data_IF_805054245505
#
_entry.id   IF_805054245505
#
_cell.length_a   1.000
_cell.length_b   1.000
_cell.length_c   1.000
_cell.angle_alpha   90.00
_cell.angle_beta   90.00
_cell.angle_gamma   90.00
#
_symmetry.space_group_name_H-M   'P 1'
#
loop_
_entity.id
_entity.type
_entity.pdbx_description
1 polymer ?
#
# COMPACT_ATOMS: atom_id res chain seq x y z
N UNK A 1 30.80 -31.17 17.99
CA UNK A 1 30.89 -29.76 17.24
C UNK A 1 29.59 -29.82 16.87
N UNK A 2 29.06 -28.25 17.68
CA UNK A 2 27.86 -28.24 17.42
C UNK A 2 27.85 -27.77 16.26
N UNK A 3 26.33 -27.38 15.24
CA UNK A 3 26.06 -25.63 15.16
C UNK A 3 24.68 -26.11 15.13
N UNK A 4 23.76 -25.36 15.63
CA UNK A 4 22.30 -25.12 15.85
C UNK A 4 21.90 -23.98 15.16
N UNK A 5 21.49 -23.82 13.90
CA UNK A 5 21.13 -22.67 12.65
C UNK A 5 19.63 -22.80 13.50
N UNK A 6 19.54 -21.77 14.29
CA UNK A 6 18.28 -21.26 14.87
C UNK A 6 17.73 -20.36 13.63
N UNK A 7 16.50 -21.50 13.12
CA UNK A 7 15.14 -20.85 12.20
C UNK A 7 14.78 -19.89 13.26
N UNK A 8 14.77 -18.65 13.41
CA UNK A 8 14.15 -17.85 14.00
C UNK A 8 12.65 -17.64 12.95
N UNK A 9 11.83 -18.20 14.26
CA UNK A 9 10.27 -18.33 13.95
C UNK A 9 9.59 -17.01 14.03
N UNK A 10 9.25 -16.19 12.92
CA UNK A 10 8.41 -14.97 13.78
C UNK A 10 6.88 -15.34 13.94
N UNK A 11 7.27 -14.80 15.72
CA UNK A 11 5.93 -14.64 16.18
C UNK A 11 4.81 -14.25 15.32
N UNK A 12 4.17 -14.81 14.96
CA UNK A 12 2.85 -14.32 14.41
C UNK A 12 1.72 -13.19 15.71
N UNK A 13 2.64 -12.61 16.56
CA UNK A 13 1.71 -11.81 17.23
C UNK A 13 0.55 -11.11 16.95
N UNK A 14 -0.55 -12.09 16.51
CA UNK A 14 -1.87 -10.78 15.97
C UNK A 14 -1.74 -9.89 16.76
N UNK A 15 -1.47 -8.39 16.43
CA UNK A 15 -1.81 -7.23 17.10
C UNK A 15 -3.27 -6.65 16.79
N UNK A 16 -3.87 -6.28 17.50
CA UNK A 16 -5.16 -6.41 17.97
C UNK A 16 -5.31 -4.83 17.49
N UNK A 17 -5.66 -4.55 15.99
CA UNK A 17 -6.33 -3.04 15.45
C UNK A 17 -7.31 -2.67 16.41
N UNK A 18 -6.67 -1.32 16.57
CA UNK A 18 -7.72 -0.14 17.78
C UNK A 18 -8.83 -0.10 17.00
N UNK A 19 -9.63 -0.01 17.23
CA UNK A 19 -10.58 -0.08 16.68
C UNK A 19 -11.14 1.78 16.42
N UNK A 20 -10.71 2.53 16.73
CA UNK A 20 -10.81 4.00 16.07
C UNK A 20 -10.69 3.93 14.41
N UNK A 21 -9.53 3.06 14.08
CA UNK A 21 -9.12 3.48 12.66
C UNK A 21 -9.81 2.93 11.68
N UNK A 22 -10.90 1.24 12.27
CA UNK A 22 -11.86 1.15 11.12
C UNK A 22 -13.57 1.59 11.50
N UNK A 23 -13.43 2.43 12.73
CA UNK A 23 -14.43 3.36 12.83
C UNK A 23 -14.24 4.98 12.07
N UNK A 24 -13.20 5.30 12.09
CA UNK A 24 -12.96 6.56 11.34
C UNK A 24 -12.97 6.21 9.64
N UNK A 25 -12.58 4.89 9.57
CA UNK A 25 -12.41 4.55 7.78
C UNK A 25 -14.61 4.59 7.53
N UNK A 26 -14.79 3.94 8.25
CA UNK A 26 -16.17 3.35 7.72
C UNK A 26 -17.29 4.73 8.21
N UNK A 27 -17.07 5.72 9.16
CA UNK A 27 -17.57 7.12 9.52
C UNK A 27 -16.95 8.00 7.98
N UNK A 28 -16.13 7.87 7.63
CA UNK A 28 -15.30 8.68 6.56
C UNK A 28 -16.46 8.65 5.37
N UNK A 29 -16.03 6.98 5.15
CA UNK A 29 -16.80 6.23 3.84
C UNK A 29 -18.41 7.14 4.04
N UNK A 30 -19.31 6.64 5.18
CA UNK A 30 -20.52 6.71 4.75
C UNK A 30 -21.04 8.06 4.87
N UNK A 31 -20.27 9.40 5.46
CA UNK A 31 -20.48 10.54 5.48
C UNK A 31 -19.44 11.51 4.44
N UNK A 32 -18.95 10.65 3.23
CA UNK A 32 -18.73 11.25 2.09
C UNK A 32 -17.79 11.98 2.48
N UNK A 33 -16.67 11.85 3.56
CA UNK A 33 -15.28 12.71 4.20
C UNK A 33 -13.96 11.73 3.74
N UNK A 34 -12.74 12.45 3.43
CA UNK A 34 -11.62 12.01 2.92
C UNK A 34 -10.92 11.72 4.67
N UNK A 35 -10.33 10.84 4.93
CA UNK A 35 -9.63 10.42 6.31
C UNK A 35 -8.01 10.31 5.88
N UNK A 36 -7.20 10.71 6.74
CA UNK A 36 -5.44 10.93 6.47
C UNK A 36 -5.14 10.10 7.75
N UNK A 37 -4.56 9.33 7.15
CA UNK A 37 -3.45 8.59 8.50
C UNK A 37 -1.96 9.28 7.93
N UNK A 38 -1.52 9.21 9.41
CA UNK A 38 -0.04 9.08 9.36
C UNK A 38 0.44 8.22 9.98
N UNK A 39 1.38 7.62 8.99
CA UNK A 39 2.39 5.83 9.62
C UNK A 39 3.58 6.19 10.06
N UNK A 40 4.19 5.97 11.16
CA UNK A 40 5.29 6.16 11.73
C UNK A 40 5.95 5.01 12.36
N UNK A 41 7.29 4.59 11.26
CA UNK A 41 8.10 3.62 12.00
C UNK A 41 8.35 2.77 10.63
N UNK A 42 9.71 2.14 10.69
CA UNK A 42 10.20 1.04 9.90
C UNK A 42 9.51 0.33 8.89
N UNK A 43 8.70 -0.64 9.41
CA UNK A 43 7.63 -1.40 9.05
C UNK A 43 6.05 -0.35 8.17
N UNK A 44 6.25 0.63 7.98
CA UNK A 44 4.97 1.35 7.69
C UNK A 44 4.24 0.94 6.48
N UNK A 45 5.20 0.44 5.30
CA UNK A 45 5.15 -0.48 4.03
C UNK A 45 3.95 -1.32 4.58
N UNK A 46 4.24 -2.50 5.53
CA UNK A 46 3.26 -3.40 5.82
C UNK A 46 2.09 -3.18 5.98
N UNK A 47 1.34 -2.21 6.64
CA UNK A 47 0.30 -1.64 6.97
C UNK A 47 -0.04 -0.88 6.24
N UNK A 48 0.02 -0.10 4.68
CA UNK A 48 -0.75 -0.23 3.62
C UNK A 48 -1.48 -1.07 3.24
N UNK A 49 -1.82 -2.31 3.24
CA UNK A 49 -2.28 -3.28 2.63
C UNK A 49 -3.30 -4.04 3.61
N UNK A 50 -3.53 -4.09 5.09
CA UNK A 50 -4.21 -3.82 6.09
C UNK A 50 -5.53 -2.55 5.73
N UNK A 51 -4.79 -1.15 5.74
CA UNK A 51 -5.54 0.14 5.99
C UNK A 51 -6.68 -0.09 4.14
N UNK A 52 -5.82 -0.27 3.14
CA UNK A 52 -6.48 -0.49 2.06
C UNK A 52 -7.64 -1.65 1.88
N UNK A 53 -7.29 -2.94 2.35
CA UNK A 53 -8.16 -3.68 2.89
C UNK A 53 -9.62 -3.31 3.91
N UNK A 54 -9.45 -2.68 4.75
CA UNK A 54 -10.28 -1.92 5.73
C UNK A 54 -11.23 -0.82 4.63
N UNK A 55 -10.62 -0.26 3.88
CA UNK A 55 -11.23 0.96 2.94
C UNK A 55 -12.21 0.07 1.86
N UNK A 56 -11.86 -0.76 1.53
CA UNK A 56 -12.63 -1.79 0.30
C UNK A 56 -13.49 -2.40 0.87
N UNK A 57 -13.68 -2.58 2.34
CA UNK A 57 -14.53 -4.01 3.15
C UNK A 57 -15.95 -2.04 3.64
N UNK A 58 -15.43 -1.31 4.29
CA UNK A 58 -16.03 -0.17 4.20
C UNK A 58 -16.92 0.55 3.04
N UNK A 59 -16.24 0.30 2.12
CA UNK A 59 -16.54 0.80 0.28
C UNK A 59 -17.58 -0.43 0.41
N UNK A 60 -18.28 -0.55 -0.03
CA UNK A 60 -19.44 -1.74 -0.62
C UNK A 60 -19.06 -2.37 -1.66
N UNK A 61 -19.20 -3.66 -1.91
CA UNK A 61 -18.81 -4.57 -2.62
C UNK A 61 -19.10 -3.96 -4.05
N UNK A 62 -20.33 -3.29 -4.33
CA UNK A 62 -21.03 -2.44 -5.26
C UNK A 62 -19.92 -1.73 -6.03
N UNK A 63 -18.97 -0.52 -5.00
CA UNK A 63 -18.05 0.32 -5.76
C UNK A 63 -16.94 -0.48 -6.08
N UNK A 64 -16.44 -1.50 -6.34
CA UNK A 64 -15.32 -1.97 -6.23
C UNK A 64 -13.90 -1.96 -5.42
N UNK A 65 -12.85 -2.62 -5.76
CA UNK A 65 -11.60 -2.27 -5.49
C UNK A 65 -11.29 -0.71 -5.72
N UNK A 66 -11.16 0.13 -4.85
CA UNK A 66 -10.49 1.45 -4.60
C UNK A 66 -9.11 1.45 -5.82
N UNK A 67 -9.21 2.51 -6.85
CA UNK A 67 -7.44 2.41 -7.64
C UNK A 67 -7.19 3.58 -6.39
N UNK A 68 -5.39 3.25 -6.72
CA UNK A 68 -4.53 3.96 -5.76
C UNK A 68 -3.90 4.84 -6.47
N UNK A 69 -3.51 6.07 -6.33
CA UNK A 69 -2.43 7.07 -6.17
C UNK A 69 -1.40 6.49 -5.51
N UNK A 70 -0.01 6.27 -6.28
CA UNK A 70 1.24 6.33 -4.93
C UNK A 70 1.83 7.28 -5.81
N UNK A 71 2.33 8.23 -4.46
CA UNK A 71 3.28 9.12 -5.17
C UNK A 71 5.07 9.16 -4.45
N UNK A 72 5.85 8.88 -5.15
CA UNK A 72 7.44 8.90 -4.53
C UNK A 72 7.70 10.65 -4.75
N UNK A 73 9.27 10.09 -4.44
CA UNK A 73 9.94 11.54 -4.77
C UNK A 73 11.03 10.50 -5.92
N UNK A 74 11.47 9.75 -4.97
CA UNK A 74 13.02 8.87 -6.09
C UNK A 74 12.96 7.21 -6.25
N UNK A 75 12.67 6.68 -4.89
CA UNK A 75 12.49 5.01 -5.32
C UNK A 75 11.55 4.50 -4.11
N UNK A 76 10.66 3.48 -5.25
CA UNK A 76 9.36 3.00 -4.59
C UNK A 76 9.69 1.34 -3.72
N UNK A 77 11.04 1.46 -3.72
CA UNK A 77 11.50 -0.30 -3.56
C UNK A 77 10.88 -1.58 -3.55
N UNK A 78 10.51 -1.48 -5.19
CA UNK A 78 10.14 -2.13 -5.88
C UNK A 78 9.68 -1.70 -7.19
N UNK A 79 10.18 -3.10 -8.17
CA UNK A 79 10.08 -2.52 -9.57
C UNK A 79 8.23 -2.60 -9.75
N UNK A 80 7.57 -1.72 -10.45
CA UNK A 80 6.87 -1.38 -10.95
C UNK A 80 6.16 -1.92 -12.58
N UNK A 81 7.70 -2.57 -13.23
CA UNK A 81 7.28 -2.96 -14.37
C UNK A 81 7.38 -4.90 -13.57
N UNK A 82 5.82 -4.87 -14.25
CA UNK A 82 4.82 -6.21 -13.99
C UNK A 82 5.75 -7.41 -14.81
N UNK A 83 6.28 -7.42 -15.57
CA UNK A 83 7.46 -8.58 -16.15
C UNK A 83 8.67 -8.96 -16.12
N UNK A 84 9.26 -7.70 -14.99
CA UNK A 84 10.46 -8.03 -14.41
C UNK A 84 10.20 -8.77 -12.90
N UNK A 85 9.25 -7.88 -12.64
CA UNK A 85 8.80 -8.16 -11.21
C UNK A 85 8.62 -10.13 -11.07
N UNK A 86 7.95 -10.91 -12.03
CA UNK A 86 7.12 -12.21 -12.06
C UNK A 86 8.37 -12.81 -12.30
N UNK A 87 9.04 -12.11 -13.08
CA UNK A 87 10.60 -13.14 -13.21
C UNK A 87 11.41 -13.12 -11.61
N UNK A 88 11.78 -11.72 -10.80
CA UNK A 88 12.22 -12.09 -9.82
C UNK A 88 11.31 -12.79 -8.78
N UNK A 89 9.89 -12.71 -8.91
CA UNK A 89 9.33 -13.65 -7.92
C UNK A 89 9.67 -15.53 -8.24
N UNK A 90 9.75 -15.59 -9.23
CA UNK A 90 10.05 -17.11 -9.75
C UNK A 90 11.42 -17.42 -9.56
N UNK A 91 12.23 -16.60 -9.61
CA UNK A 91 13.62 -16.71 -9.23
C UNK A 91 13.54 -16.91 -7.54
N UNK A 92 13.34 -16.30 -7.05
CA UNK A 92 12.60 -16.41 -5.19
C UNK A 92 11.89 -17.71 -5.10
N UNK A 93 11.31 -18.25 -5.78
CA UNK A 93 10.21 -19.60 -5.87
C UNK A 93 11.57 -20.89 -5.94
N UNK A 94 12.22 -20.60 -7.29
CA UNK A 94 13.20 -21.59 -7.32
C UNK A 94 14.03 -21.76 -6.30
N UNK A 95 14.66 -20.54 -5.69
CA UNK A 95 15.71 -21.10 -5.03
C UNK A 95 14.84 -21.22 -3.21
N UNK A 96 13.51 -21.52 -3.45
CA UNK A 96 12.99 -22.13 -1.84
C UNK A 96 12.75 -20.57 -1.19
N UNK A 97 13.09 -19.32 -0.85
CA UNK A 97 12.76 -18.31 -0.32
C UNK A 97 11.43 -17.91 0.16
N UNK A 98 10.07 -18.64 -1.02
CA UNK A 98 8.76 -18.01 -0.89
C UNK A 98 7.72 -19.57 -1.48
N UNK A 99 7.50 -19.55 -0.73
CA UNK A 99 6.10 -21.04 -0.73
C UNK A 99 5.24 -20.96 -1.95
N UNK A 100 5.25 -21.31 -2.73
CA UNK A 100 4.13 -21.10 -4.07
C UNK A 100 3.06 -21.04 -3.80
N UNK A 101 2.58 -21.70 -2.42
CA UNK A 101 1.35 -22.05 -2.00
C UNK A 101 0.77 -20.53 -1.60
N UNK A 102 1.22 -20.23 -0.53
CA UNK A 102 0.74 -19.17 0.42
C UNK A 102 1.10 -17.67 -0.47
N UNK A 103 2.43 -17.37 -1.15
CA UNK A 103 2.22 -15.97 -1.80
C UNK A 103 2.15 -14.56 -0.70
N UNK A 104 2.88 -14.14 -1.46
CA UNK A 104 2.94 -12.81 -0.50
C UNK A 104 1.98 -12.30 -0.49
N UNK A 105 1.98 -11.26 0.61
CA UNK A 105 0.53 -10.66 0.43
C UNK A 105 0.64 -8.99 -0.28
N UNK A 106 2.08 -8.66 -0.08
CA UNK A 106 2.50 -7.26 -0.66
C UNK A 106 2.12 -7.62 -2.61
N UNK A 107 2.51 -8.87 -2.68
CA UNK A 107 2.88 -9.08 -3.94
C UNK A 107 1.80 -8.86 -4.83
N UNK A 108 0.83 -9.68 -3.88
CA UNK A 108 -0.48 -10.12 -4.47
C UNK A 108 -1.50 -8.86 -4.31
N UNK A 109 -1.10 -7.52 -3.75
CA UNK A 109 -1.58 -6.81 -3.93
C UNK A 109 -1.33 -5.60 -4.57
N UNK A 110 -0.14 -5.42 -4.74
CA UNK A 110 0.25 -4.77 -6.23
C UNK A 110 0.45 -4.90 -7.42
N UNK A 111 -0.18 -6.72 -7.60
CA UNK A 111 -0.77 -7.28 -8.77
C UNK A 111 -1.91 -7.24 -9.12
N UNK A 112 -2.76 -7.26 -8.00
CA UNK A 112 -4.66 -6.75 -8.32
C UNK A 112 -4.92 -5.93 -7.63
N UNK A 113 -4.41 -4.67 -7.67
CA UNK A 113 -4.65 -3.12 -7.33
C UNK A 113 -3.99 -2.50 -8.51
N UNK A 114 -5.23 -1.66 -8.55
CA UNK A 114 -5.03 -0.61 -10.23
C UNK A 114 -4.46 0.34 -9.47
N UNK A 115 -3.08 0.43 -9.82
CA UNK A 115 -1.94 1.08 -9.24
C UNK A 115 -1.34 2.27 -10.09
N UNK A 116 -1.56 3.43 -10.01
CA UNK A 116 -0.81 5.03 -10.46
C UNK A 116 -0.24 5.15 -9.97
N UNK A 117 1.43 4.67 -10.28
CA UNK A 117 2.68 5.22 -9.67
C UNK A 117 2.71 7.13 -10.54
N UNK A 118 3.18 7.66 -9.23
CA UNK A 118 3.44 9.59 -9.87
C UNK A 118 4.78 9.70 -9.22
N UNK A 119 5.45 10.49 -9.97
CA UNK A 119 6.58 10.82 -9.13
C UNK A 119 6.06 12.28 -8.81
N UNK A 120 6.47 12.51 -7.60
CA UNK A 120 6.49 14.21 -6.91
C UNK A 120 6.33 15.41 -7.97
N UNK A 121 7.43 15.13 -8.83
CA UNK A 121 7.93 16.73 -9.76
C UNK A 121 6.44 16.20 -11.19
N UNK A 122 5.46 15.40 -11.05
CA UNK A 122 4.81 14.80 -12.67
C UNK A 122 3.52 15.07 -11.43
N UNK A 123 2.82 15.49 -10.57
CA UNK A 123 1.90 15.48 -9.80
C UNK A 123 0.91 16.20 -10.65
N UNK A 124 1.08 17.45 -11.45
CA UNK A 124 0.72 18.15 -12.66
C UNK A 124 -0.32 17.20 -13.08
N UNK A 125 0.35 15.81 -13.90
CA UNK A 125 -0.03 15.18 -15.10
C UNK A 125 -1.27 14.43 -14.11
N UNK A 126 -1.51 14.28 -12.49
CA UNK A 126 -2.74 13.39 -12.33
C UNK A 126 -4.19 14.52 -12.07
N UNK A 127 -4.03 15.21 -12.10
CA UNK A 127 -5.10 16.54 -12.46
C UNK A 127 -6.23 15.93 -13.35
N UNK A 128 -7.19 16.34 -13.02
CA UNK A 128 -8.38 15.41 -13.30
C UNK A 128 -8.60 13.93 -13.43
N UNK A 129 -8.27 13.24 -12.78
CA UNK A 129 -8.07 12.14 -12.38
C UNK A 129 -8.92 11.83 -11.00
N UNK A 130 -9.73 11.00 -10.90
CA UNK A 130 -9.89 10.43 -9.14
C UNK A 130 -9.61 9.48 -8.89
N UNK A 131 -9.22 8.99 -7.55
CA UNK A 131 -8.45 7.93 -7.19
C UNK A 131 -9.47 7.64 -5.72
N UNK A 132 -9.31 6.12 -5.60
CA UNK A 132 -10.06 6.05 -4.63
C UNK A 132 -9.54 6.09 -3.04
N UNK A 133 -8.01 6.05 -3.40
CA UNK A 133 -6.88 6.13 -1.95
C UNK A 133 -6.04 7.03 -3.00
N UNK A 134 -4.95 7.56 -1.72
CA UNK A 134 -3.37 7.98 -2.02
C UNK A 134 -2.87 8.21 -1.32
N UNK A 135 -1.33 7.45 -1.52
CA UNK A 135 0.09 7.22 -1.07
C UNK A 135 0.94 7.95 -1.16
N UNK A 136 1.24 8.69 -0.15
CA UNK A 136 2.45 9.98 -0.11
C UNK A 136 3.66 9.24 0.42
N UNK A 137 4.48 8.79 -0.29
CA UNK A 137 6.07 7.69 0.30
C UNK A 137 6.90 9.17 0.65
N UNK A 138 7.73 9.35 1.41
CA UNK A 138 9.36 10.83 1.27
C UNK A 138 8.48 11.82 2.14
N UNK A 139 8.04 11.99 3.13
CA UNK A 139 6.96 13.03 3.60
C UNK A 139 8.39 14.13 4.30
N UNK A 140 9.68 14.07 3.97
CA UNK A 140 10.08 15.34 3.58
C UNK A 140 10.43 15.82 2.42
N UNK A 141 9.61 15.03 1.55
CA UNK A 141 9.74 16.16 -0.02
C UNK A 141 8.27 16.49 -0.14
N UNK A 142 7.59 16.26 0.84
CA UNK A 142 6.11 17.22 0.49
C UNK A 142 6.17 18.76 0.31
N UNK A 143 5.62 18.95 -0.50
CA UNK A 143 5.14 20.51 -0.31
C UNK A 143 3.72 21.05 -0.37
N UNK A 144 2.87 22.60 -0.32
CA UNK A 144 1.59 22.07 -0.28
C UNK A 144 1.03 22.07 -1.13
N UNK A 145 1.81 22.37 -2.59
CA UNK A 145 1.11 22.54 -3.76
C UNK A 145 1.08 20.64 -4.31
N UNK A 146 1.71 19.47 -3.81
CA UNK A 146 1.54 18.38 -3.91
C UNK A 146 0.65 17.98 -3.28
N UNK A 147 0.36 18.82 -1.79
CA UNK A 147 -0.55 17.86 -0.93
C UNK A 147 -2.32 18.40 -1.49
N UNK A 148 -2.42 19.82 -2.29
CA UNK A 148 -3.36 20.12 -2.46
C UNK A 148 -3.95 19.09 -3.98
N UNK A 149 -2.80 18.92 -5.04
CA UNK A 149 -3.34 18.00 -6.07
C UNK A 149 -3.22 16.94 -5.79
N UNK A 150 -2.67 16.16 -4.71
CA UNK A 150 -2.73 14.90 -4.60
C UNK A 150 -4.03 14.54 -4.24
N UNK A 151 -4.47 15.43 -2.39
CA UNK A 151 -5.71 15.15 -1.94
C UNK A 151 -7.01 15.75 -2.27
N UNK A 152 -7.01 16.65 -3.83
CA UNK A 152 -7.88 17.04 -4.52
C UNK A 152 -8.48 15.83 -5.31
N UNK A 153 -7.69 15.01 -5.78
CA UNK A 153 -8.19 13.93 -6.82
C UNK A 153 -8.55 12.65 -5.90
N UNK A 154 -8.45 12.57 -4.55
CA UNK A 154 -9.20 11.69 -3.87
C UNK A 154 -10.52 11.75 -4.09
N UNK A 155 -11.65 10.98 -4.09
CA UNK A 155 -13.03 10.62 -3.58
C UNK A 155 -13.58 10.34 -2.15
#
# INVERSE_FOLDING_TARGET
MSDSTQHSSQSNTKVRLDSRVTQLIEQGVANKHRSIFLIVGDKSRELIVPLLQLLARARSEAHGRPSLLWCYKKDLGFTTHRKKRMKELQKRIRIGLIDPKEGDPWELFISSTNIRYCYYAETHKILGNTFGACVLQDFEALTPNILARTIETVS
#
